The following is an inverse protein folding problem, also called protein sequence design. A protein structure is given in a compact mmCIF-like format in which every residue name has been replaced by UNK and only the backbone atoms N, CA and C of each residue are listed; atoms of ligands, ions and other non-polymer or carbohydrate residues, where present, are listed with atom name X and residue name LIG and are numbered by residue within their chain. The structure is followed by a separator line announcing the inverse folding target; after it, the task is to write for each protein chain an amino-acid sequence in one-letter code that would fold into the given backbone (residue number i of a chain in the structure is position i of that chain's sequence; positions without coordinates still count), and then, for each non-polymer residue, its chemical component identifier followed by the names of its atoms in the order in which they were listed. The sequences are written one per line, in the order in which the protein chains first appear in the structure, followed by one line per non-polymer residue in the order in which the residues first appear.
data_IF_461795707372
#
_entry.id   IF_461795707372
#
_cell.length_a   1.000
_cell.length_b   1.000
_cell.length_c   1.000
_cell.angle_alpha   90.00
_cell.angle_beta   90.00
_cell.angle_gamma   90.00
#
_symmetry.space_group_name_H-M   'P 1'
#
loop_
_entity.id
_entity.type
_entity.pdbx_description
1 polymer ?
#
# COMPACT_ATOMS: atom_id res chain seq x y z
N UNK A 1 28.59 -16.14 29.26
CA UNK A 1 27.95 -17.44 28.62
C UNK A 1 26.61 -17.64 29.83
N UNK A 2 25.50 -17.57 28.88
CA UNK A 2 24.61 -18.27 30.41
C UNK A 2 24.75 -19.61 29.96
N UNK A 3 24.88 -20.00 31.64
CA UNK A 3 25.57 -21.71 31.74
C UNK A 3 24.38 -22.49 31.49
N UNK A 4 22.91 -21.95 31.83
CA UNK A 4 21.64 -22.59 31.88
C UNK A 4 20.46 -21.97 32.12
N UNK A 5 19.61 -22.27 30.98
CA UNK A 5 18.33 -21.32 30.27
C UNK A 5 17.34 -22.71 30.67
N UNK A 6 16.25 -22.97 31.91
CA UNK A 6 15.46 -23.96 31.78
C UNK A 6 14.26 -23.45 31.00
N UNK A 7 13.58 -24.30 30.16
CA UNK A 7 12.65 -23.80 29.06
C UNK A 7 11.63 -24.59 29.70
N UNK A 8 10.13 -24.26 29.70
CA UNK A 8 9.10 -25.16 30.12
C UNK A 8 9.09 -26.10 29.14
N UNK A 9 8.07 -27.01 29.33
CA UNK A 9 7.17 -28.71 28.88
C UNK A 9 7.46 -27.62 27.47
N UNK A 10 8.22 -27.93 26.23
CA UNK A 10 7.81 -27.33 24.85
C UNK A 10 6.96 -28.81 23.79
N UNK A 11 6.07 -27.74 23.08
CA UNK A 11 5.07 -29.04 21.94
C UNK A 11 6.18 -29.50 20.86
N UNK A 12 6.46 -30.77 20.17
CA UNK A 12 7.09 -30.78 19.48
C UNK A 12 6.55 -30.44 17.94
N UNK A 13 5.97 -29.64 17.23
CA UNK A 13 5.46 -29.60 15.58
C UNK A 13 5.82 -29.65 14.59
N UNK A 14 5.79 -30.97 14.13
CA UNK A 14 6.60 -31.05 12.96
C UNK A 14 5.24 -30.03 11.49
N UNK A 15 6.28 -29.36 10.81
CA UNK A 15 5.44 -28.19 9.96
C UNK A 15 6.43 -28.97 8.65
N UNK A 16 5.62 -28.42 7.52
CA UNK A 16 6.13 -29.23 6.11
C UNK A 16 7.59 -28.20 5.61
N UNK A 17 7.25 -26.80 6.55
CA UNK A 17 8.85 -25.98 5.63
C UNK A 17 9.54 -26.30 6.42
N UNK A 18 9.59 -26.12 7.87
CA UNK A 18 11.06 -26.11 9.40
C UNK A 18 11.09 -27.58 9.72
N UNK A 19 10.23 -28.42 9.43
CA UNK A 19 10.62 -29.67 10.16
C UNK A 19 10.46 -29.91 11.64
N UNK A 20 10.78 -30.61 12.67
CA UNK A 20 10.19 -30.97 13.81
C UNK A 20 10.73 -29.31 14.60
N UNK A 21 10.33 -29.23 14.94
CA UNK A 21 9.98 -27.94 15.72
C UNK A 21 9.89 -27.49 17.20
N UNK A 22 10.60 -27.22 18.39
CA UNK A 22 9.88 -27.07 19.34
C UNK A 22 8.92 -25.06 19.71
N UNK A 23 7.69 -25.84 19.81
CA UNK A 23 7.03 -24.55 19.81
C UNK A 23 6.65 -24.78 21.78
N UNK A 24 5.91 -23.22 21.56
CA UNK A 24 5.71 -21.97 22.96
C UNK A 24 4.34 -22.08 22.83
N UNK A 25 2.90 -22.43 23.28
CA UNK A 25 1.93 -21.86 23.25
C UNK A 25 0.52 -21.21 24.32
N UNK A 26 1.73 -20.93 25.52
CA UNK A 26 1.36 -20.45 26.53
C UNK A 26 2.56 -19.53 26.93
N UNK A 27 2.19 -18.25 28.07
CA UNK A 27 3.04 -17.46 28.01
C UNK A 27 3.60 -18.13 28.95
N UNK A 28 4.74 -17.87 29.21
CA UNK A 28 5.99 -18.69 30.33
C UNK A 28 7.33 -17.43 30.67
N UNK A 29 7.46 -17.66 31.86
CA UNK A 29 8.87 -16.50 32.27
C UNK A 29 9.97 -17.58 32.46
N UNK A 30 10.97 -16.51 31.98
CA UNK A 30 12.33 -17.82 31.86
C UNK A 30 13.35 -16.70 33.47
N UNK A 31 13.75 -17.79 34.24
CA UNK A 31 14.18 -17.15 35.15
C UNK A 31 15.77 -17.43 34.41
N UNK A 32 16.61 -16.44 34.56
CA UNK A 32 18.24 -16.57 33.74
C UNK A 32 19.37 -16.31 34.89
N UNK A 33 20.17 -17.06 35.50
CA UNK A 33 21.07 -17.22 36.65
C UNK A 33 22.02 -16.67 35.49
N UNK A 34 22.56 -15.16 35.90
CA UNK A 34 23.67 -14.87 34.44
C UNK A 34 24.97 -13.97 36.01
N UNK A 35 26.01 -15.17 35.25
CA UNK A 35 26.89 -15.20 36.35
C UNK A 35 28.29 -14.34 36.42
N UNK A 36 28.10 -13.80 34.91
CA UNK A 36 29.14 -12.54 34.28
C UNK A 36 28.40 -11.11 35.05
N UNK A 37 29.11 -10.21 34.87
CA UNK A 37 28.94 -8.95 34.85
C UNK A 37 28.97 -8.86 33.25
N UNK A 38 28.08 -9.09 32.83
CA UNK A 38 27.62 -9.13 31.05
C UNK A 38 26.57 -7.90 31.47
N UNK A 39 26.49 -6.59 30.93
CA UNK A 39 25.17 -5.68 31.12
C UNK A 39 24.70 -5.97 29.93
N UNK A 40 24.49 -6.62 29.32
CA UNK A 40 23.70 -7.01 27.60
C UNK A 40 22.87 -8.61 27.75
N UNK A 41 21.73 -8.64 27.34
CA UNK A 41 21.28 -9.70 27.24
C UNK A 41 20.64 -9.76 25.54
N UNK A 42 20.71 -10.54 24.84
CA UNK A 42 20.16 -10.36 23.43
C UNK A 42 18.93 -11.63 23.16
N UNK A 43 17.59 -11.04 23.34
CA UNK A 43 16.79 -12.53 22.78
C UNK A 43 16.59 -12.64 21.58
N UNK A 44 16.03 -13.61 20.85
CA UNK A 44 16.10 -13.66 19.57
C UNK A 44 14.75 -14.94 20.08
N UNK A 45 13.60 -14.35 19.43
CA UNK A 45 12.19 -14.94 19.34
C UNK A 45 11.58 -15.10 18.04
N UNK A 46 10.79 -15.86 17.25
CA UNK A 46 9.98 -15.88 16.25
C UNK A 46 8.42 -16.52 16.97
N UNK A 47 7.56 -15.65 16.55
CA UNK A 47 6.02 -16.12 16.47
C UNK A 47 5.23 -17.30 15.53
N UNK A 48 4.99 -18.11 15.20
CA UNK A 48 4.09 -19.13 14.36
C UNK A 48 2.46 -18.59 14.70
N UNK A 49 1.78 -18.52 13.67
CA UNK A 49 0.71 -18.71 13.38
C UNK A 49 0.08 -20.06 13.17
N UNK A 50 -0.68 -20.69 14.07
CA UNK A 50 -1.08 -22.23 13.70
C UNK A 50 -1.32 -22.58 12.13
N UNK A 51 -1.73 -21.54 11.18
CA UNK A 51 -2.06 -22.19 9.85
C UNK A 51 -0.99 -22.39 9.16
N UNK A 52 0.73 -22.15 9.69
CA UNK A 52 2.01 -22.73 9.49
C UNK A 52 2.58 -21.21 8.59
N UNK A 53 2.33 -19.82 8.90
CA UNK A 53 3.03 -18.46 8.72
C UNK A 53 3.90 -18.19 10.11
N UNK A 54 5.03 -18.57 9.94
CA UNK A 54 5.59 -17.58 10.97
C UNK A 54 5.89 -15.98 10.59
N UNK A 55 5.82 -15.18 11.90
CA UNK A 55 6.36 -14.13 11.71
C UNK A 55 8.05 -13.95 11.45
N UNK A 56 8.26 -12.66 11.06
CA UNK A 56 9.94 -12.66 11.08
C UNK A 56 10.55 -12.93 11.91
N UNK A 57 11.85 -12.98 12.55
CA UNK A 57 12.50 -13.34 13.87
C UNK A 57 12.52 -12.00 14.67
N UNK A 58 12.30 -11.40 15.89
CA UNK A 58 12.61 -10.37 16.56
C UNK A 58 13.66 -10.56 17.55
N UNK A 59 14.53 -9.65 17.12
CA UNK A 59 15.43 -9.46 18.66
C UNK A 59 15.55 -8.39 19.46
N UNK A 60 15.35 -8.57 20.50
CA UNK A 60 15.78 -7.67 21.66
C UNK A 60 16.48 -7.85 22.51
N UNK A 61 17.13 -6.12 22.65
CA UNK A 61 18.70 -6.25 23.72
C UNK A 61 18.05 -5.68 24.78
N UNK A 62 18.22 -6.49 26.21
CA UNK A 62 17.89 -6.24 27.54
C UNK A 62 19.23 -5.51 28.46
N UNK A 63 19.65 -4.16 28.38
CA UNK A 63 20.30 -3.76 29.57
C UNK A 63 19.79 -3.93 30.99
N UNK A 64 20.99 -5.28 31.33
CA UNK A 64 20.58 -5.36 32.96
C UNK A 64 21.19 -3.88 33.73
N UNK A 65 22.46 -3.45 34.09
CA UNK A 65 22.88 -2.12 34.26
C UNK A 65 21.70 -0.81 34.53
N UNK A 66 20.93 -1.26 35.07
CA UNK A 66 20.50 -0.07 35.83
C UNK A 66 20.58 1.69 34.96
N UNK A 67 19.38 1.65 34.10
CA UNK A 67 19.04 2.97 33.77
C UNK A 67 17.73 2.55 32.27
N UNK A 68 16.85 2.10 32.94
CA UNK A 68 15.79 2.35 31.44
C UNK A 68 16.17 3.59 30.77
N UNK A 69 16.61 4.07 30.10
CA UNK A 69 16.70 4.82 28.38
C UNK A 69 15.83 4.06 28.02
N UNK A 70 14.93 4.59 28.02
CA UNK A 70 13.43 4.03 26.95
C UNK A 70 14.20 5.27 25.60
N UNK A 71 15.09 5.29 24.99
CA UNK A 71 15.20 5.99 24.11
C UNK A 71 15.96 5.23 23.31
N UNK A 72 15.14 4.41 22.72
CA UNK A 72 15.34 3.64 21.15
C UNK A 72 13.97 4.55 20.68
N UNK A 73 14.12 5.47 20.24
CA UNK A 73 13.04 6.59 19.37
C UNK A 73 13.91 6.13 17.98
N UNK A 74 14.25 4.88 17.74
CA UNK A 74 13.90 4.53 16.27
C UNK A 74 12.47 4.62 15.89
N UNK A 75 12.17 5.41 15.28
CA UNK A 75 10.95 5.01 15.00
C UNK A 75 10.92 4.69 13.28
N UNK A 76 11.04 3.15 13.79
CA UNK A 76 10.49 2.25 12.64
C UNK A 76 9.51 2.65 11.94
N UNK A 77 9.52 3.55 10.78
CA UNK A 77 8.47 4.04 10.05
C UNK A 77 7.98 2.47 8.89
N UNK A 78 7.21 1.60 10.39
CA UNK A 78 6.26 0.12 9.57
C UNK A 78 5.23 1.43 8.97
N UNK A 79 5.44 1.23 7.77
CA UNK A 79 4.41 1.54 6.61
C UNK A 79 3.19 1.73 6.97
N UNK A 80 2.00 2.54 7.17
CA UNK A 80 1.16 2.60 7.42
C UNK A 80 -0.18 1.86 7.09
N UNK A 81 0.12 1.50 6.23
CA UNK A 81 -0.60 -0.10 5.49
C UNK A 81 -0.27 -1.59 6.15
N UNK A 82 0.78 -1.58 6.95
CA UNK A 82 1.41 -2.92 8.06
C UNK A 82 0.71 -2.28 9.37
N UNK A 83 0.46 -1.33 10.09
CA UNK A 83 -0.05 -0.89 11.05
C UNK A 83 -1.56 -0.91 10.61
N UNK A 84 -2.53 -1.02 9.69
CA UNK A 84 -3.61 -1.02 9.18
C UNK A 84 -3.84 -2.63 9.46
N UNK A 85 -3.15 -3.15 8.82
CA UNK A 85 -3.28 -4.99 8.58
C UNK A 85 -3.16 -5.37 9.67
N UNK A 86 -2.43 -5.05 10.77
CA UNK A 86 -2.18 -5.84 12.19
C UNK A 86 -3.37 -5.46 13.20
N UNK A 87 -3.93 -4.38 13.06
CA UNK A 87 -5.31 -4.15 13.45
C UNK A 87 -6.36 -4.77 12.68
N UNK A 88 -6.51 -4.95 11.33
CA UNK A 88 -8.10 -5.58 10.79
C UNK A 88 -7.58 -7.27 11.11
N UNK A 89 -6.46 -7.71 10.88
CA UNK A 89 -6.34 -9.48 11.44
C UNK A 89 -7.03 -9.22 12.80
N UNK A 90 -6.21 -8.87 13.66
CA UNK A 90 -6.69 -9.12 15.19
C UNK A 90 -8.30 -8.71 15.36
N UNK A 91 -9.33 -8.30 14.37
CA UNK A 91 -10.70 -8.02 14.72
C UNK A 91 -11.64 -9.11 13.79
N UNK A 92 -12.79 -9.19 14.86
CA UNK A 92 -14.14 -9.66 13.74
C UNK A 92 -14.59 -8.75 12.88
N UNK A 93 -15.07 -9.50 11.89
CA UNK A 93 -15.53 -8.88 10.44
C UNK A 93 -16.48 -7.62 10.70
N UNK A 94 -17.34 -7.61 11.89
CA UNK A 94 -17.96 -6.46 12.33
C UNK A 94 -17.33 -5.57 12.74
N UNK A 95 -16.04 -5.36 13.41
CA UNK A 95 -15.49 -5.26 14.18
C UNK A 95 -14.64 -4.23 12.89
N UNK A 96 -13.93 -4.78 12.24
CA UNK A 96 -13.68 -4.45 10.79
C UNK A 96 -14.59 -3.20 9.60
N UNK A 97 -15.50 -3.88 9.66
CA UNK A 97 -17.01 -2.78 9.12
C UNK A 97 -16.81 -1.86 9.74
N UNK A 98 -17.14 -1.72 11.33
CA UNK A 98 -16.70 -0.39 11.84
C UNK A 98 -15.67 0.26 11.49
N UNK A 99 -14.65 -0.20 11.56
CA UNK A 99 -13.15 0.43 11.31
C UNK A 99 -12.95 0.98 9.66
N UNK A 100 -13.86 0.59 9.03
CA UNK A 100 -13.57 1.43 7.52
C UNK A 100 -14.88 1.88 7.64
N UNK A 101 -15.92 2.12 8.22
CA UNK A 101 -17.11 3.39 8.01
C UNK A 101 -16.12 4.26 8.81
N UNK A 102 -15.10 4.32 9.93
CA UNK A 102 -14.25 5.09 10.22
C UNK A 102 -13.27 6.29 9.66
N UNK A 103 -12.53 4.66 8.89
CA UNK A 103 -11.49 5.44 7.87
C UNK A 103 -12.29 6.24 6.51
N UNK A 104 -13.68 6.00 5.95
CA UNK A 104 -14.36 5.96 4.74
C UNK A 104 -14.66 7.73 5.11
N UNK A 105 -15.10 8.20 6.68
CA UNK A 105 -15.23 9.14 6.97
C UNK A 105 -14.30 10.35 7.45
N UNK A 106 -13.40 9.74 7.71
CA UNK A 106 -11.84 10.50 7.40
C UNK A 106 -11.51 10.69 6.26
N UNK A 107 -11.86 9.89 5.19
CA UNK A 107 -11.39 9.95 3.62
C UNK A 107 -12.24 11.04 3.28
N UNK A 108 -13.47 11.31 3.85
CA UNK A 108 -14.93 12.07 2.98
C UNK A 108 -13.68 13.85 3.20
N UNK A 109 -12.85 13.95 4.15
CA UNK A 109 -11.98 15.14 4.33
C UNK A 109 -10.65 15.55 3.28
N UNK A 110 -10.72 14.36 2.65
CA UNK A 110 -9.52 14.05 1.36
C UNK A 110 -9.99 15.30 0.11
N UNK A 111 -8.64 16.09 -0.47
CA UNK A 111 -9.07 16.76 -1.35
C UNK A 111 -9.68 16.49 -2.46
N UNK A 112 -9.65 14.89 -2.42
CA UNK A 112 -10.52 14.97 -4.22
C UNK A 112 -12.17 14.38 -3.78
N UNK A 113 -12.41 14.19 -2.42
CA UNK A 113 -14.01 14.41 -1.97
C UNK A 113 -14.70 15.45 -2.25
N UNK A 114 -13.73 17.15 -1.91
CA UNK A 114 -14.39 17.71 -1.52
C UNK A 114 -15.11 18.65 -2.91
N UNK A 115 -14.42 18.28 -3.99
CA UNK A 115 -14.70 18.88 -5.19
C UNK A 115 -16.34 18.54 -6.17
N UNK A 116 -16.83 17.57 -5.10
CA UNK A 116 -17.79 16.60 -5.21
C UNK A 116 -19.27 17.50 -4.76
N UNK A 117 -18.85 18.56 -3.99
CA UNK A 117 -19.94 19.16 -3.15
C UNK A 117 -20.65 20.27 -4.16
N UNK A 118 -19.88 20.86 -4.56
CA UNK A 118 -20.01 21.65 -5.99
C UNK A 118 -20.63 21.34 -6.68
N UNK A 119 -20.42 20.07 -7.12
CA UNK A 119 -21.36 19.23 -8.21
C UNK A 119 -22.67 19.10 -7.98
N UNK A 120 -22.72 18.43 -6.70
CA UNK A 120 -24.10 17.80 -5.88
C UNK A 120 -24.78 18.97 -6.27
N UNK A 121 -24.66 20.37 -5.38
CA UNK A 121 -25.06 21.45 -5.48
C UNK A 121 -25.31 22.25 -6.72
N UNK A 122 -24.74 22.34 -7.86
CA UNK A 122 -25.20 22.47 -9.09
C UNK A 122 -26.30 21.63 -9.57
N UNK A 123 -26.62 20.43 -9.28
CA UNK A 123 -27.65 19.53 -9.36
C UNK A 123 -28.20 19.50 -9.13
N UNK A 124 -28.73 19.77 -7.55
CA UNK A 124 -29.79 20.09 -6.54
C UNK A 124 -30.43 21.63 -7.21
N UNK A 125 -29.72 22.48 -7.57
CA UNK A 125 -29.58 24.06 -7.89
C UNK A 125 -30.67 24.21 -9.17
N UNK A 126 -30.31 23.11 -9.98
CA UNK A 126 -30.53 23.06 -11.32
C UNK A 126 -32.04 22.19 -10.86
N UNK A 127 -32.78 21.58 -10.46
CA UNK A 127 -33.80 20.16 -10.03
C UNK A 127 -34.72 21.30 -9.08
N UNK A 128 -35.52 21.89 -10.51
CA UNK A 128 -36.77 22.76 -9.89
C UNK A 128 -37.68 21.85 -8.70
N UNK A 129 -37.73 23.38 -7.60
CA UNK A 129 -38.09 23.24 -6.52
C UNK A 129 -39.22 22.96 -5.93
N UNK A 130 -40.21 21.95 -6.83
CA UNK A 130 -42.11 22.10 -6.09
C UNK A 130 -42.00 21.04 -5.09
N UNK A 131 -40.60 20.15 -4.57
CA UNK A 131 -40.64 19.06 -3.67
C UNK A 131 -39.66 19.21 -2.78
N UNK A 132 -40.34 19.25 -1.50
CA UNK A 132 -39.08 19.34 -0.08
C UNK A 132 -38.07 18.09 -0.33
N UNK A 133 -38.44 16.85 -0.42
CA UNK A 133 -37.96 15.47 -0.73
C UNK A 133 -36.67 15.32 -1.88
N UNK A 134 -36.38 16.33 -2.52
CA UNK A 134 -36.15 16.26 -4.39
C UNK A 134 -34.85 16.59 -3.69
N UNK A 135 -34.01 16.82 -2.95
CA UNK A 135 -32.60 17.25 -2.94
C UNK A 135 -31.72 16.03 -2.20
N UNK A 136 -32.88 15.18 -0.91
CA UNK A 136 -32.35 14.19 -0.80
C UNK A 136 -32.40 12.58 -1.03
N UNK A 137 -33.68 12.92 -2.16
CA UNK A 137 -33.78 11.76 -3.21
C UNK A 137 -32.17 11.62 -3.89
N UNK A 138 -31.93 13.14 -4.81
CA UNK A 138 -30.80 13.34 -5.35
C UNK A 138 -29.74 12.87 -5.07
N UNK A 139 -29.65 12.95 -3.64
CA UNK A 139 -27.88 12.70 -2.91
C UNK A 139 -28.30 11.28 -2.94
N UNK A 140 -29.66 10.79 -2.38
CA UNK A 140 -29.53 9.17 -1.88
C UNK A 140 -28.84 8.07 -3.18
N UNK A 141 -29.73 8.43 -4.59
CA UNK A 141 -29.31 8.23 -5.76
C UNK A 141 -27.82 8.41 -6.16
N UNK A 142 -27.07 9.49 -6.41
CA UNK A 142 -25.99 9.37 -5.90
C UNK A 142 -25.26 9.11 -5.08
N UNK A 143 -25.51 8.86 -3.75
CA UNK A 143 -24.73 7.90 -2.68
C UNK A 143 -24.93 6.38 -3.53
N UNK A 144 -26.02 5.81 -3.91
CA UNK A 144 -26.22 4.31 -4.29
C UNK A 144 -25.22 4.32 -5.48
N UNK A 145 -25.01 5.29 -6.92
CA UNK A 145 -24.15 4.91 -7.27
C UNK A 145 -22.87 4.72 -7.16
N UNK A 146 -22.64 5.57 -6.04
CA UNK A 146 -20.98 5.16 -5.83
C UNK A 146 -20.90 3.67 -4.95
N UNK A 147 -21.77 3.55 -4.15
CA UNK A 147 -22.00 2.01 -3.33
C UNK A 147 -21.76 1.01 -4.13
N UNK A 148 -22.26 0.85 -5.18
CA UNK A 148 -22.54 -0.05 -6.04
C UNK A 148 -21.37 -0.21 -6.73
N UNK A 149 -20.47 0.81 -7.33
CA UNK A 149 -19.17 0.80 -8.09
C UNK A 149 -17.67 0.20 -7.36
N UNK A 150 -17.88 1.09 -5.71
CA UNK A 150 -16.99 0.51 -5.12
C UNK A 150 -17.37 -1.08 -4.07
N UNK A 151 -18.83 -1.70 -4.53
CA UNK A 151 -18.77 -3.04 -4.09
C UNK A 151 -18.61 -3.83 -5.23
N UNK A 152 -18.76 -3.68 -6.16
CA UNK A 152 -18.50 -4.58 -7.86
C UNK A 152 -16.75 -4.12 -7.55
N UNK A 153 -16.31 -3.26 -7.60
CA UNK A 153 -14.71 -3.22 -7.85
C UNK A 153 -14.23 -4.19 -6.13
N UNK A 154 -15.21 -4.26 -5.04
CA UNK A 154 -14.34 -5.42 -4.22
C UNK A 154 -15.23 -6.52 -4.47
N UNK A 155 -15.94 -6.91 -5.27
CA UNK A 155 -16.36 -8.28 -5.20
C UNK A 155 -15.58 -8.84 -6.52
N UNK A 156 -14.93 -7.96 -7.52
CA UNK A 156 -14.34 -8.11 -8.58
C UNK A 156 -12.62 -8.89 -7.79
N UNK A 157 -11.92 -8.29 -6.77
CA UNK A 157 -10.68 -7.61 -6.30
C UNK A 157 -10.78 -9.16 -5.17
N UNK A 158 -12.24 -9.26 -4.58
CA UNK A 158 -11.98 -10.72 -3.29
C UNK A 158 -12.56 -12.04 -4.47
N UNK A 159 -12.66 -11.60 -5.91
CA UNK A 159 -13.41 -13.18 -6.64
C UNK A 159 -11.74 -13.56 -7.28
N UNK A 160 -11.41 -12.15 -7.65
CA UNK A 160 -9.47 -12.05 -8.13
C UNK A 160 -8.65 -12.43 -7.59
N UNK A 161 -8.88 -13.07 -6.23
CA UNK A 161 -8.05 -12.77 -5.13
C UNK A 161 -6.62 -13.68 -5.26
N UNK A 162 -7.42 -14.85 -6.32
CA UNK A 162 -5.77 -15.67 -6.73
C UNK A 162 -5.22 -14.88 -7.94
N UNK A 163 -5.29 -14.19 -8.12
CA UNK A 163 -4.37 -12.60 -9.36
C UNK A 163 -3.77 -11.81 -8.13
N UNK A 164 -2.95 -12.18 -7.90
CA UNK A 164 -2.14 -11.44 -7.16
C UNK A 164 -1.50 -10.49 -7.83
N UNK A 165 -1.70 -8.91 -7.31
CA UNK A 165 -0.57 -7.49 -7.61
C UNK A 165 -2.18 -6.93 -8.53
N UNK A 166 -3.30 -6.52 -8.19
CA UNK A 166 -4.00 -5.66 -9.22
C UNK A 166 -3.16 -4.02 -8.62
N UNK A 167 -2.25 -4.35 -7.54
CA UNK A 167 -1.87 -2.91 -7.01
C UNK A 167 -0.70 -2.44 -8.08
N UNK A 168 -0.37 -3.30 -9.17
CA UNK A 168 0.98 -3.31 -10.19
C UNK A 168 0.20 -2.27 -11.32
N UNK A 169 -0.67 -2.65 -11.19
CA UNK A 169 -1.97 -2.06 -12.79
C UNK A 169 -1.91 -0.61 -12.13
N UNK A 170 -1.96 -0.16 -10.77
CA UNK A 170 -2.52 1.05 -10.37
C UNK A 170 -1.04 1.72 -10.01
N UNK A 171 -0.01 1.06 -10.18
CA UNK A 171 1.48 1.67 -10.15
C UNK A 171 2.24 2.09 -11.43
N UNK A 172 1.43 1.29 -12.38
CA UNK A 172 1.74 1.92 -14.20
C UNK A 172 1.91 3.43 -14.02
N UNK A 173 3.01 3.88 -14.41
CA UNK A 173 3.53 5.33 -14.44
C UNK A 173 2.11 5.68 -15.90
N UNK A 174 1.82 5.22 -16.86
CA UNK A 174 0.99 5.99 -18.12
C UNK A 174 -0.20 6.13 -17.08
N UNK A 175 -0.80 5.71 -16.24
CA UNK A 175 -2.28 5.45 -15.20
C UNK A 175 -2.04 6.49 -14.17
N UNK A 176 -0.61 6.58 -13.81
CA UNK A 176 -0.01 7.80 -12.88
C UNK A 176 -0.07 9.03 -13.41
N UNK A 177 0.51 8.91 -15.12
CA UNK A 177 0.54 10.47 -15.79
C UNK A 177 -0.71 10.94 -16.15
N UNK A 178 -1.49 9.91 -16.53
CA UNK A 178 -3.13 9.90 -16.98
C UNK A 178 -3.91 10.78 -15.52
N UNK A 179 -3.88 10.37 -14.35
CA UNK A 179 -4.12 10.33 -13.46
C UNK A 179 -3.35 12.16 -12.62
N UNK A 180 -2.35 12.69 -13.13
CA UNK A 180 -1.89 14.05 -12.84
C UNK A 180 -2.44 15.11 -13.66
N UNK A 181 -2.80 14.75 -15.13
CA UNK A 181 -3.19 15.36 -16.15
C UNK A 181 -4.98 15.19 -15.33
N UNK A 182 -5.50 14.80 -15.04
CA UNK A 182 -7.36 14.79 -14.90
C UNK A 182 -7.14 15.39 -13.91
N UNK A 183 -6.19 15.66 -12.50
CA UNK A 183 -6.40 16.52 -10.88
C UNK A 183 -5.85 17.77 -11.32
N UNK A 184 -4.61 17.98 -12.54
CA UNK A 184 -4.56 19.76 -12.73
C UNK A 184 -5.91 19.80 -13.42
N UNK A 185 -5.61 19.34 -14.67
CA UNK A 185 -7.39 19.31 -15.39
C UNK A 185 -8.61 19.74 -14.83
N UNK A 186 -8.57 19.46 -13.42
CA UNK A 186 -10.02 19.79 -12.30
C UNK A 186 -9.20 21.06 -11.02
N UNK A 187 -7.91 21.04 -11.12
CA UNK A 187 -7.94 22.13 -10.54
C UNK A 187 -7.71 23.75 -10.95
N UNK A 188 -7.34 23.22 -12.60
CA UNK A 188 -7.61 24.47 -13.18
C UNK A 188 -8.91 25.30 -13.47
N UNK A 189 -9.64 24.10 -13.41
CA UNK A 189 -11.42 24.43 -13.51
C UNK A 189 -11.53 25.17 -12.38
N UNK A 190 -11.47 24.59 -11.45
CA UNK A 190 -11.47 25.35 -10.14
C UNK A 190 -11.05 26.85 -10.22
N UNK A 191 -9.82 27.04 -10.50
CA UNK A 191 -9.80 28.00 -10.67
C UNK A 191 -10.49 29.09 -11.91
N UNK A 192 -11.07 28.60 -11.97
CA UNK A 192 -12.37 29.77 -13.15
C UNK A 192 -11.56 29.81 -14.49
N UNK A 193 -10.01 29.49 -14.67
CA UNK A 193 -9.76 29.87 -16.11
C UNK A 193 -10.72 29.22 -17.19
N UNK A 194 -11.20 28.43 -17.21
CA UNK A 194 -11.86 27.63 -18.03
C UNK A 194 -13.45 27.09 -17.32
N UNK A 195 -14.07 28.14 -17.84
CA UNK A 195 -15.74 27.20 -17.74
C UNK A 195 -15.83 25.97 -18.85
N UNK A 196 -15.72 25.02 -18.69
CA UNK A 196 -16.09 23.74 -19.62
C UNK A 196 -17.57 23.89 -20.04
N UNK A 197 -17.87 25.09 -21.23
CA UNK A 197 -18.89 25.05 -22.36
C UNK A 197 -18.79 24.10 -22.86
N UNK A 198 -19.14 22.95 -22.51
CA UNK A 198 -19.66 21.74 -23.35
C UNK A 198 -20.20 22.54 -24.93
N UNK A 199 -19.36 22.38 -26.47
CA UNK A 199 -19.63 22.60 -27.85
C UNK A 199 -21.13 22.12 -27.56
N UNK A 200 -21.93 23.18 -28.46
CA UNK A 200 -23.03 23.37 -28.29
C UNK A 200 -24.49 21.99 -29.65
N UNK A 201 -23.07 21.30 -29.99
CA UNK A 201 -23.16 20.31 -30.87
C UNK A 201 -23.69 19.35 -29.81
N UNK A 202 -22.73 19.01 -28.51
CA UNK A 202 -22.64 17.92 -27.50
C UNK A 202 -23.69 18.13 -26.92
N UNK A 203 -23.63 19.70 -26.33
CA UNK A 203 -25.18 20.12 -25.83
C UNK A 203 -26.17 19.88 -26.07
N UNK A 204 -26.48 19.91 -27.63
CA UNK A 204 -28.14 19.50 -28.50
C UNK A 204 -28.20 17.66 -28.31
N UNK A 205 -27.19 16.84 -28.52
CA UNK A 205 -26.99 15.10 -28.76
C UNK A 205 -27.38 14.77 -27.43
N UNK A 206 -27.10 15.76 -25.96
CA UNK A 206 -27.00 14.99 -24.88
C UNK A 206 -27.93 15.76 -24.72
N UNK A 207 -28.62 16.34 -24.41
CA UNK A 207 -30.15 17.00 -23.92
C UNK A 207 -31.05 16.24 -24.74
N UNK A 208 -31.07 16.06 -26.04
CA UNK A 208 -31.80 15.33 -27.11
C UNK A 208 -32.01 13.57 -26.46
N UNK A 209 -30.56 13.33 -26.11
CA UNK A 209 -30.83 11.93 -25.61
C UNK A 209 -31.24 11.73 -24.08
N UNK A 210 -31.00 13.02 -23.15
CA UNK A 210 -31.62 13.14 -21.69
C UNK A 210 -33.39 13.69 -21.94
N UNK A 211 -33.13 13.79 -22.67
CA UNK A 211 -35.09 14.20 -23.18
C UNK A 211 -35.75 12.79 -23.56
N UNK A 212 -35.04 11.74 -24.20
CA UNK A 212 -35.27 10.48 -24.63
C UNK A 212 -35.35 8.84 -23.34
N UNK A 213 -34.42 9.52 -23.03
CA UNK A 213 -34.38 8.88 -21.44
C UNK A 213 -34.79 10.35 -20.55
N UNK A 214 -35.68 9.81 -19.27
CA UNK A 214 -35.59 10.86 -17.87
C UNK A 214 -34.19 10.93 -16.78
N UNK A 215 -32.70 11.28 -17.71
CA UNK A 215 -31.92 11.04 -17.42
C UNK A 215 -31.58 12.60 -16.25
N UNK A 216 -32.61 13.69 -16.57
CA UNK A 216 -32.64 14.99 -15.73
C UNK A 216 -33.13 14.67 -14.38
N UNK A 217 -32.96 13.33 -13.67
CA UNK A 217 -33.34 13.33 -12.03
C UNK A 217 -32.94 12.52 -11.79
N UNK A 218 -33.53 11.42 -11.11
CA UNK A 218 -32.41 10.33 -10.34
C UNK A 218 -31.75 9.32 -11.29
N UNK A 219 -31.52 9.49 -12.61
CA UNK A 219 -30.88 8.21 -13.10
C UNK A 219 -29.48 9.25 -13.50
N UNK A 220 -29.50 10.60 -13.93
CA UNK A 220 -28.01 10.84 -13.88
C UNK A 220 -27.52 11.19 -12.57
N UNK A 221 -27.80 11.41 -11.66
CA UNK A 221 -27.20 11.72 -10.22
C UNK A 221 -26.91 10.15 -9.81
N UNK A 222 -27.23 9.26 -10.25
CA UNK A 222 -27.02 7.70 -9.68
C UNK A 222 -25.61 7.51 -10.88
N UNK A 223 -25.63 7.87 -12.10
CA UNK A 223 -24.74 7.81 -12.83
C UNK A 223 -23.41 8.18 -12.64
N UNK A 224 -23.85 10.50 -12.49
CA UNK A 224 -22.79 11.10 -11.67
C UNK A 224 -21.97 10.03 -10.65
N UNK A 225 -22.61 9.77 -9.75
CA UNK A 225 -21.58 9.09 -8.72
C UNK A 225 -20.84 7.80 -8.95
N UNK A 226 -21.43 7.08 -9.94
CA UNK A 226 -20.98 5.77 -10.47
C UNK A 226 -19.42 6.45 -11.17
N UNK A 227 -19.07 7.18 -12.23
CA UNK A 227 -18.06 8.03 -12.27
C UNK A 227 -17.68 8.93 -11.69
N UNK A 228 -17.90 9.59 -10.50
CA UNK A 228 -17.40 10.05 -9.65
C UNK A 228 -16.39 9.41 -8.49
N UNK A 229 -17.15 7.81 -8.53
CA UNK A 229 -16.03 6.90 -7.95
C UNK A 229 -14.54 6.18 -8.57
N UNK A 230 -14.35 6.43 -9.68
CA UNK A 230 -13.71 5.88 -10.77
C UNK A 230 -12.26 7.07 -10.45
N UNK A 231 -13.14 8.35 -10.39
CA UNK A 231 -12.10 9.72 -9.82
C UNK A 231 -11.31 9.47 -8.48
N UNK A 232 -12.24 9.49 -7.85
CA UNK A 232 -11.37 8.89 -6.39
C UNK A 232 -10.54 7.73 -5.87
N UNK A 233 -10.84 7.14 -6.90
CA UNK A 233 -10.08 6.14 -6.06
C UNK A 233 -8.67 5.99 -6.07
N UNK A 234 -7.79 6.65 -6.67
CA UNK A 234 -6.09 6.79 -6.55
C UNK A 234 -6.12 7.77 -5.78
N UNK A 235 -6.56 8.70 -4.91
CA UNK A 235 -7.07 9.09 -3.86
C UNK A 235 -7.29 8.43 -2.35
N UNK A 236 -7.67 7.34 -2.55
CA UNK A 236 -8.14 6.78 -1.54
C UNK A 236 -6.68 5.22 -1.51
N UNK A 237 -5.77 5.31 -2.43
CA UNK A 237 -5.25 3.69 -2.63
C UNK A 237 -4.35 3.48 -1.41
N UNK A 238 -3.77 4.91 -0.49
CA UNK A 238 -3.07 3.80 1.05
C UNK A 238 -3.92 3.23 1.87
N UNK A 239 -4.94 3.99 2.25
CA UNK A 239 -6.04 2.89 3.47
C UNK A 239 -6.87 1.67 2.20
N UNK A 240 -6.27 1.70 0.86
CA UNK A 240 -6.99 0.28 0.28
C UNK A 240 -5.85 -0.38 0.60
N UNK A 241 -4.40 -0.15 0.32
CA UNK A 241 -3.23 -0.91 0.40
C UNK A 241 -2.69 -1.83 1.95
N UNK A 242 -4.14 -1.32 2.98
CA UNK A 242 -3.87 -2.15 4.07
C UNK A 242 -5.05 -3.34 3.92
N UNK A 243 -6.25 -3.27 3.35
CA UNK A 243 -7.35 -3.61 2.88
C UNK A 243 -7.13 -5.17 1.65
N UNK A 244 -6.22 -4.51 0.75
CA UNK A 244 -5.44 -5.98 -0.18
C UNK A 244 -4.53 -6.78 0.69
N UNK A 245 -3.88 -6.21 1.25
CA UNK A 245 -2.89 -6.88 2.09
C UNK A 245 -3.83 -8.31 2.90
N UNK A 246 -4.59 -7.23 3.87
CA UNK A 246 -5.51 -8.02 4.26
C UNK A 246 -6.52 -9.19 3.22
N UNK A 247 -6.92 -9.44 2.34
CA UNK A 247 -7.60 -10.03 1.62
C UNK A 247 -6.89 -10.96 0.95
N UNK A 248 -5.56 -10.44 0.34
CA UNK A 248 -4.22 -11.73 0.11
C UNK A 248 -4.31 -12.60 1.14
N UNK A 249 -3.78 -11.82 2.38
CA UNK A 249 -3.39 -13.00 2.92
C UNK A 249 -4.60 -13.68 4.73
N UNK A 250 -5.68 -13.52 4.42
CA UNK A 250 -6.57 -13.90 5.14
C UNK A 250 -7.61 -14.86 3.93
N UNK A 251 -7.78 -14.37 2.85
CA UNK A 251 -8.51 -15.03 1.54
C UNK A 251 -9.97 -14.72 2.44
N UNK A 252 -10.52 -13.87 2.51
CA UNK A 252 -12.13 -13.72 3.26
C UNK A 252 -12.80 -14.09 2.62
N UNK A 253 -12.98 -13.96 1.46
CA UNK A 253 -13.68 -14.60 0.22
C UNK A 253 -14.28 -13.12 -0.89
N UNK A 254 -14.93 -13.38 -1.65
CA UNK A 254 -15.60 -12.14 -2.58
C UNK A 254 -16.28 -11.38 -1.38
N UNK A 255 -17.61 -12.33 -1.08
CA UNK A 255 -18.39 -11.15 -0.33
C UNK A 255 -18.25 -10.58 1.03
N UNK A 256 -17.26 -10.82 1.56
CA UNK A 256 -16.82 -10.26 2.64
C UNK A 256 -15.92 -9.01 2.35
N UNK A 257 -14.83 -9.04 1.22
CA UNK A 257 -14.39 -8.47 0.48
C UNK A 257 -15.05 -6.94 -0.01
N UNK A 258 -16.33 -7.22 -0.85
CA UNK A 258 -17.14 -6.36 -1.56
C UNK A 258 -17.81 -5.96 -0.11
N UNK A 259 -18.48 -6.54 0.94
CA UNK A 259 -18.92 -5.97 1.99
C UNK A 259 -18.04 -5.07 2.62
N UNK A 260 -16.56 -4.74 2.51
CA UNK A 260 -15.88 -3.94 3.50
C UNK A 260 -15.31 -2.48 2.31
N UNK A 261 -15.34 -3.04 0.97
CA UNK A 261 -15.39 -1.98 0.22
C UNK A 261 -16.74 -1.48 0.18
N UNK A 262 -18.19 -1.86 0.76
CA UNK A 262 -18.94 -1.06 0.63
C UNK A 262 -19.55 -0.56 1.87
N UNK A 263 -18.51 -0.70 2.91
CA UNK A 263 -18.45 -0.21 4.48
C UNK A 263 -17.87 1.37 4.13
N UNK A 264 -16.76 0.99 3.44
CA UNK A 264 -15.64 2.24 3.19
C UNK A 264 -16.24 2.90 1.95
N UNK A 265 -17.45 3.03 1.49
CA UNK A 265 -18.15 3.60 0.54
C UNK A 265 -19.36 4.92 1.36
N UNK A 266 -19.64 3.62 2.09
CA UNK A 266 -21.10 3.91 2.95
C UNK A 266 -20.51 5.57 4.53
N UNK A 267 -18.81 4.63 4.73
CA UNK A 267 -18.54 6.17 5.30
C UNK A 267 -18.16 7.21 4.96
N UNK A 268 -17.71 7.30 4.04
CA UNK A 268 -17.34 8.36 2.97
C UNK A 268 -18.45 9.34 2.48
N UNK A 269 -19.67 8.66 2.08
CA UNK A 269 -21.01 8.92 1.61
C UNK A 269 -21.84 9.81 2.79
N UNK A 270 -21.66 8.95 4.14
CA UNK A 270 -22.39 10.31 5.19
C UNK A 270 -22.64 11.67 5.26
N UNK A 271 -20.88 12.03 5.18
CA UNK A 271 -20.80 13.91 5.27
C UNK A 271 -21.53 14.44 4.03
N UNK A 272 -21.65 13.40 2.90
CA UNK A 272 -22.26 13.88 1.52
C UNK A 272 -23.31 13.78 1.94
N UNK A 273 -23.82 13.30 2.05
CA UNK A 273 -25.89 12.76 1.90
C UNK A 273 -26.26 13.98 3.23
N UNK A 274 -25.42 14.54 4.34
CA UNK A 274 -25.72 14.89 5.28
C UNK A 274 -25.37 16.27 4.58
N UNK A 275 -24.15 16.93 3.92
CA UNK A 275 -24.20 18.10 3.63
C UNK A 275 -25.43 17.86 2.44
N UNK A 276 -25.87 17.24 1.40
CA UNK A 276 -27.06 17.22 0.51
C UNK A 276 -27.95 17.51 1.21
N UNK A 277 -28.66 17.59 2.28
CA UNK A 277 -29.81 17.24 2.77
C UNK A 277 -29.82 18.74 3.48
N UNK A 278 -28.86 19.21 4.16
CA UNK A 278 -28.93 20.57 4.98
C UNK A 278 -28.81 21.42 4.55
N UNK A 279 -27.18 21.59 3.19
CA UNK A 279 -27.05 22.88 2.22
C UNK A 279 -28.46 23.22 1.41
N UNK A 280 -29.05 22.73 1.19
CA UNK A 280 -30.24 23.18 0.54
C UNK A 280 -31.29 24.48 1.03
N UNK A 281 -30.97 24.04 2.32
CA UNK A 281 -31.94 25.14 2.96
C UNK A 281 -30.98 26.02 3.86
N UNK A 282 -29.38 26.14 3.91
CA UNK A 282 -28.59 26.95 5.14
C UNK A 282 -27.31 27.87 3.99
N UNK A 283 -27.28 27.44 2.79
CA UNK A 283 -26.19 28.16 1.80
C UNK A 283 -26.78 29.38 1.08
N UNK A 284 -26.13 30.15 1.08
CA UNK A 284 -26.29 31.28 0.32
C UNK A 284 -26.47 31.41 -0.87
N UNK A 285 -27.13 32.36 -2.03
CA UNK A 285 -26.55 32.08 -2.91
C UNK A 285 -25.66 31.71 -3.91
N UNK A 286 -25.21 31.64 -4.79
CA UNK A 286 -23.97 31.39 -4.99
C UNK A 286 -22.81 32.68 -5.36
N UNK A 287 -22.45 33.36 -4.54
CA UNK A 287 -21.50 34.37 -4.23
C UNK A 287 -20.29 34.57 -4.55
N UNK A 288 -19.25 35.71 -4.17
CA UNK A 288 -17.75 35.83 -4.15
C UNK A 288 -17.10 34.24 -3.12
N UNK A 289 -18.04 34.44 -2.04
CA UNK A 289 -17.27 33.29 -0.63
C UNK A 289 -16.90 31.97 -1.38
N UNK A 290 -17.95 31.19 -2.64
CA UNK A 290 -17.79 30.31 -3.17
C UNK A 290 -16.55 30.20 -4.04
N UNK A 291 -16.08 31.63 -4.94
CA UNK A 291 -14.98 31.64 -5.54
C UNK A 291 -13.31 31.21 -4.97
N UNK A 292 -13.38 32.32 -3.65
CA UNK A 292 -12.55 31.71 -2.83
C UNK A 292 -12.24 30.34 -2.24
N UNK A 293 -13.40 29.18 -2.12
CA UNK A 293 -13.54 27.75 -1.60
C UNK A 293 -12.93 27.41 -2.54
N UNK A 294 -13.36 27.60 -4.12
CA UNK A 294 -12.92 27.08 -5.37
C UNK A 294 -11.44 27.22 -5.49
N UNK A 295 -10.71 28.36 -4.94
CA UNK A 295 -9.70 28.93 -5.12
C UNK A 295 -8.65 27.37 -4.09
N UNK A 296 -9.04 27.73 -2.71
CA UNK A 296 -8.46 27.10 -1.79
C UNK A 296 -8.29 25.22 -2.18
N UNK A 297 -9.16 25.05 -2.82
CA UNK A 297 -9.72 23.62 -3.25
C UNK A 297 -8.82 22.76 -4.51
N UNK A 298 -8.74 23.93 -5.27
CA UNK A 298 -7.85 24.10 -6.63
C UNK A 298 -5.90 23.72 -5.97
N UNK A 299 -5.61 24.90 -5.08
CA UNK A 299 -4.47 24.90 -4.77
C UNK A 299 -4.14 23.29 -3.86
N UNK A 300 -5.03 22.64 -2.89
CA UNK A 300 -4.96 21.35 -2.22
C UNK A 300 -4.51 20.80 -3.67
N UNK A 301 -5.57 20.96 -4.51
CA UNK A 301 -5.36 19.44 -5.80
C UNK A 301 -4.68 19.44 -6.41
N UNK A 302 -3.70 20.98 -6.53
CA UNK A 302 -2.48 21.31 -7.33
C UNK A 302 -1.03 20.65 -6.53
N UNK A 303 -1.32 21.01 -5.21
CA UNK A 303 -0.48 20.25 -3.98
C UNK A 303 -0.22 18.47 -4.04
N UNK A 304 -1.76 18.47 -4.24
CA UNK A 304 -1.21 16.63 -4.55
C UNK A 304 -0.66 16.65 -5.54
N UNK A 305 -1.29 16.55 -6.48
CA UNK A 305 -0.78 16.67 -7.77
C UNK A 305 0.95 16.65 -8.09
N UNK A 306 1.46 17.40 -7.43
CA UNK A 306 2.77 17.88 -7.11
C UNK A 306 3.36 16.26 -6.59
N UNK A 307 2.77 15.96 -5.49
CA UNK A 307 3.19 15.38 -4.84
C UNK A 307 3.11 13.53 -5.28
N UNK A 308 2.41 13.93 -6.15
CA UNK A 308 2.02 12.21 -7.34
C UNK A 308 3.81 12.29 -8.36
N UNK A 309 3.91 13.93 -8.58
CA UNK A 309 4.94 14.02 -9.37
C UNK A 309 6.43 13.55 -9.28
N UNK A 310 6.50 13.95 -7.93
CA UNK A 310 7.82 13.09 -6.99
C UNK A 310 7.77 11.56 -7.55
N UNK A 311 6.95 11.03 -7.49
CA UNK A 311 6.69 9.54 -7.78
C UNK A 311 6.86 8.96 -8.67
N UNK A 312 6.80 9.86 -10.25
CA UNK A 312 7.41 10.11 -11.61
C UNK A 312 8.91 10.18 -11.64
N UNK A 313 9.40 10.82 -10.56
CA UNK A 313 11.13 11.26 -10.97
C UNK A 313 11.91 10.27 -11.65
N UNK A 314 12.07 9.50 -10.14
CA UNK A 314 12.54 8.06 -10.20
C UNK A 314 12.72 7.26 -11.63
N UNK A 315 11.44 7.28 -12.89
CA UNK A 315 11.10 6.84 -14.04
C UNK A 315 11.72 7.43 -14.99
N UNK A 316 11.48 9.22 -14.74
CA UNK A 316 12.00 10.02 -16.03
C UNK A 316 13.30 10.35 -15.92
N UNK A 317 13.64 10.41 -14.78
CA UNK A 317 15.51 10.33 -14.93
C UNK A 317 16.20 9.30 -14.99
N UNK A 318 16.22 8.71 -16.11
CA UNK A 318 17.43 7.94 -16.67
C UNK A 318 18.47 9.05 -16.75
N UNK A 319 18.65 9.58 -15.75
CA UNK A 319 20.35 9.82 -16.23
C UNK A 319 21.48 8.63 -16.09
N UNK A 320 22.09 8.58 -17.48
CA UNK A 320 22.85 7.39 -18.00
C UNK A 320 24.39 8.14 -17.31
N UNK A 321 23.87 7.80 -15.76
CA UNK A 321 25.56 7.55 -15.08
C UNK A 321 25.57 5.72 -14.88
N UNK A 322 25.87 5.24 -15.68
CA UNK A 322 26.31 3.81 -15.85
C UNK A 322 26.60 3.57 -14.17
N UNK A 323 26.02 2.80 -13.35
CA UNK A 323 26.27 2.09 -12.22
C UNK A 323 26.84 0.78 -12.58
N UNK A 324 28.26 0.78 -12.68
CA UNK A 324 29.31 -0.36 -12.69
C UNK A 324 28.88 -1.94 -12.06
N UNK A 325 27.44 -2.14 -11.45
CA UNK A 325 27.32 -3.06 -11.10
C UNK A 325 26.82 -4.20 -12.18
N UNK A 326 27.54 -5.45 -12.25
CA UNK A 326 26.90 -6.34 -13.00
C UNK A 326 26.05 -7.57 -12.50
N UNK A 327 25.06 -7.36 -12.82
CA UNK A 327 24.03 -8.30 -12.15
C UNK A 327 23.62 -9.57 -12.80
N UNK A 328 23.86 -10.82 -12.22
CA UNK A 328 23.59 -11.94 -13.13
C UNK A 328 21.83 -12.31 -13.08
N UNK A 329 21.40 -12.24 -14.06
CA UNK A 329 19.90 -12.60 -14.28
C UNK A 329 19.29 -13.78 -13.86
N UNK A 330 18.44 -14.27 -13.20
CA UNK A 330 17.71 -15.36 -12.49
C UNK A 330 16.57 -15.16 -13.14
N UNK A 331 16.14 -16.55 -14.13
CA UNK A 331 14.59 -16.59 -14.72
C UNK A 331 13.81 -17.59 -13.66
N UNK A 332 14.40 -18.93 -13.02
CA UNK A 332 13.30 -20.28 -12.39
C UNK A 332 14.42 -20.79 -10.90
N UNK A 333 13.62 -21.17 -10.40
CA UNK A 333 14.31 -22.26 -9.16
C UNK A 333 15.15 -22.63 -9.37
N UNK A 334 15.53 -23.38 -10.27
CA UNK A 334 16.14 -24.61 -11.10
C UNK A 334 17.38 -24.10 -10.99
N UNK A 335 17.97 -22.73 -11.97
CA UNK A 335 18.55 -22.13 -12.10
C UNK A 335 19.09 -20.95 -11.31
N UNK A 336 18.61 -20.44 -9.94
CA UNK A 336 18.53 -20.14 -8.64
C UNK A 336 19.78 -21.01 -8.31
N UNK A 337 19.16 -22.65 -7.48
CA UNK A 337 19.76 -23.36 -6.83
C UNK A 337 21.29 -23.71 -7.32
N UNK A 338 20.78 -24.29 -8.91
CA UNK A 338 21.83 -24.63 -8.95
C UNK A 338 23.65 -23.29 -9.36
N UNK A 339 23.07 -21.82 -9.34
CA UNK A 339 24.19 -20.72 -8.92
C UNK A 339 24.55 -20.84 -7.32
N UNK A 340 23.38 -20.31 -6.60
CA UNK A 340 23.76 -20.88 -4.94
C UNK A 340 24.44 -22.43 -4.66
N UNK A 341 24.68 -23.41 -5.15
CA UNK A 341 25.39 -24.68 -5.16
C UNK A 341 26.76 -24.76 -6.05
N UNK A 342 26.86 -23.93 -7.15
CA UNK A 342 28.00 -24.17 -7.93
C UNK A 342 29.02 -23.26 -8.00
N UNK A 343 28.53 -21.40 -7.70
CA UNK A 343 28.94 -20.44 -7.93
C UNK A 343 29.24 -19.43 -6.56
N UNK A 344 28.84 -19.94 -5.63
CA UNK A 344 28.89 -19.54 -4.47
C UNK A 344 30.59 -18.92 -3.54
N UNK A 345 31.38 -18.71 -4.08
CA UNK A 345 32.72 -18.36 -3.65
C UNK A 345 32.39 -17.28 -2.60
N UNK A 346 31.69 -16.47 -2.86
CA UNK A 346 31.16 -14.98 -2.04
C UNK A 346 29.50 -14.92 -1.61
N UNK A 347 29.50 -14.13 -0.77
CA UNK A 347 28.23 -13.99 -0.37
C UNK A 347 27.47 -13.48 -1.35
N UNK A 348 26.16 -14.11 -1.94
CA UNK A 348 25.48 -13.81 -2.93
C UNK A 348 24.21 -12.99 -2.09
N UNK A 349 24.13 -11.55 -3.22
CA UNK A 349 22.97 -10.41 -3.58
C UNK A 349 22.21 -10.84 -4.41
N UNK A 350 20.83 -11.21 -3.48
CA UNK A 350 19.81 -11.88 -4.40
C UNK A 350 18.85 -10.16 -4.32
N UNK A 351 18.86 -9.65 -5.69
CA UNK A 351 17.41 -8.47 -5.89
C UNK A 351 16.18 -8.73 -6.54
N UNK A 352 15.50 -8.73 -5.64
CA UNK A 352 13.91 -9.08 -6.79
C UNK A 352 13.62 -8.00 -6.86
N UNK A 353 13.27 -7.68 -8.19
CA UNK A 353 13.14 -6.55 -9.15
C UNK A 353 11.67 -6.78 -10.20
N UNK A 354 10.78 -5.56 -10.72
CA UNK A 354 10.46 -5.40 -11.51
C UNK A 354 9.72 -4.01 -11.71
N UNK A 355 9.88 -3.41 -12.97
CA UNK A 355 9.70 -2.75 -13.71
C UNK A 355 8.55 -0.95 -13.55
N UNK A 356 7.90 -2.50 -12.56
CA UNK A 356 6.31 -1.42 -12.34
C UNK A 356 6.76 -1.04 -10.58
N UNK A 357 7.56 -1.69 -10.12
CA UNK A 357 8.34 -1.19 -9.05
C UNK A 357 8.99 0.07 -8.41
N UNK A 358 8.51 1.16 -8.03
CA UNK A 358 8.74 2.21 -7.65
C UNK A 358 10.19 2.32 -6.80
N UNK A 359 9.98 1.63 -5.67
CA UNK A 359 10.49 1.65 -5.08
C UNK A 359 12.16 1.21 -5.01
N UNK A 360 11.66 -0.23 -5.82
CA UNK A 360 13.31 -0.69 -6.81
C UNK A 360 13.92 0.47 -7.77
N UNK A 361 13.19 0.92 -8.47
CA UNK A 361 13.91 2.45 -9.07
C UNK A 361 14.34 3.21 -8.59
N UNK A 362 13.61 3.33 -7.28
CA UNK A 362 14.47 4.44 -5.98
C UNK A 362 15.59 3.53 -5.48
N UNK A 363 15.68 2.36 -5.17
CA UNK A 363 16.78 1.64 -4.66
C UNK A 363 17.97 1.95 -5.40
N UNK A 364 18.03 1.39 -7.04
CA UNK A 364 19.25 1.54 -7.80
C UNK A 364 19.18 3.03 -7.78
N UNK A 365 18.53 4.01 -7.98
CA UNK A 365 18.77 5.53 -7.89
C UNK A 365 19.68 6.22 -6.99
N UNK A 366 19.08 5.96 -5.83
CA UNK A 366 19.48 6.46 -4.56
C UNK A 366 20.59 5.53 -3.54
N UNK A 367 20.50 4.36 -3.55
CA UNK A 367 21.26 3.30 -2.89
C UNK A 367 21.69 2.92 -3.41
N UNK A 368 21.59 2.27 -4.78
CA UNK A 368 23.19 1.57 -5.20
C UNK A 368 24.09 2.28 -6.31
N UNK A 369 23.65 3.84 -6.00
CA UNK A 369 24.24 4.31 -7.26
C UNK A 369 25.13 5.16 -5.79
N UNK A 370 24.96 4.91 -5.04
CA UNK A 370 26.20 5.45 -3.50
C UNK A 370 27.14 4.92 -3.24
N UNK A 371 28.54 5.72 -3.61
CA UNK A 371 30.09 5.22 -3.82
C UNK A 371 30.30 4.22 -3.20
N UNK A 372 29.89 4.31 -1.55
CA UNK A 372 30.05 3.68 -0.65
C UNK A 372 29.64 2.20 -0.48
N UNK A 373 28.08 2.59 -1.27
CA UNK A 373 27.56 0.75 -1.36
C UNK A 373 27.91 0.31 -2.71
N UNK A 374 28.13 0.84 -3.63
CA UNK A 374 28.52 0.69 -4.84
C UNK A 374 29.76 -0.54 -4.74
N UNK A 375 30.57 0.08 -3.89
CA UNK A 375 32.24 -0.53 -3.32
C UNK A 375 32.11 -2.07 -2.87
N UNK A 376 30.97 -2.04 -1.96
CA UNK A 376 30.89 -2.96 -1.04
C UNK A 376 29.89 -3.57 -1.83
N UNK A 377 28.89 -3.53 -2.86
CA UNK A 377 28.66 -4.45 -3.90
C UNK A 377 29.12 -5.33 -4.97
N UNK A 378 30.27 -4.35 -5.15
CA UNK A 378 31.27 -5.06 -6.10
C UNK A 378 32.05 -6.44 -5.51
N UNK A 379 31.84 -6.34 -4.09
CA UNK A 379 32.72 -8.03 -3.20
C UNK A 379 31.74 -9.18 -3.39
N UNK A 380 30.48 -8.38 -3.17
CA UNK A 380 29.41 -9.73 -3.53
C UNK A 380 29.18 -10.38 -5.34
N UNK A 381 28.59 -11.40 -4.75
CA UNK A 381 27.87 -11.70 -6.06
C UNK A 381 26.41 -11.68 -6.20
N UNK A 382 25.98 -10.88 -7.37
CA UNK A 382 24.98 -9.92 -7.67
C UNK A 382 24.00 -10.62 -8.37
N UNK A 383 23.07 -11.33 -8.02
CA UNK A 383 22.01 -11.71 -8.72
C UNK A 383 20.87 -10.90 -8.85
N UNK A 384 19.73 -10.40 -9.96
CA UNK A 384 18.65 -10.17 -9.80
C UNK A 384 18.29 -10.91 -10.74
N UNK A 385 16.46 -11.40 -9.84
CA UNK A 385 15.13 -11.75 -10.54
C UNK A 385 14.63 -11.01 -10.76
N UNK A 386 14.16 -10.55 -12.14
CA UNK A 386 13.12 -9.98 -12.72
C UNK A 386 11.53 -10.50 -12.86
N UNK A 387 10.89 -10.40 -11.85
CA UNK A 387 9.35 -10.41 -11.81
C UNK A 387 8.28 -9.86 -12.70
N UNK A 388 9.04 -8.86 -13.34
CA UNK A 388 8.30 -7.58 -14.26
C UNK A 388 7.11 -8.63 -14.64
N UNK A 389 7.12 -9.38 -15.54
CA UNK A 389 6.41 -10.25 -16.53
C UNK A 389 5.15 -11.17 -15.34
N UNK A 390 5.34 -11.45 -14.30
CA UNK A 390 4.67 -11.87 -13.00
C UNK A 390 4.15 -13.55 -13.62
N UNK A 391 5.28 -14.36 -14.05
CA UNK A 391 4.87 -15.33 -15.29
C UNK A 391 4.74 -16.61 -13.91
N UNK A 392 4.74 -17.89 -14.32
CA UNK A 392 4.30 -19.14 -13.56
C UNK A 392 5.90 -19.46 -12.81
N UNK A 393 6.51 -19.33 -13.61
CA UNK A 393 8.44 -19.20 -12.89
C UNK A 393 8.58 -18.52 -12.23
N UNK A 394 8.41 -16.75 -12.46
CA UNK A 394 8.14 -15.55 -11.52
C UNK A 394 7.46 -16.04 -10.07
N UNK A 395 6.38 -16.68 -10.39
CA UNK A 395 5.23 -16.86 -9.10
C UNK A 395 6.17 -17.97 -7.96
N UNK A 396 6.34 -19.40 -8.51
CA UNK A 396 7.22 -19.97 -8.18
C UNK A 396 8.52 -19.88 -7.75
N UNK A 397 9.58 -18.79 -7.82
CA UNK A 397 10.36 -17.89 -7.50
C UNK A 397 10.23 -17.09 -6.49
N UNK A 398 9.13 -15.90 -5.75
CA UNK A 398 9.06 -15.65 -5.35
C UNK A 398 8.04 -16.30 -3.81
N UNK A 399 7.35 -17.63 -4.43
CA UNK A 399 7.02 -18.86 -3.25
C UNK A 399 8.02 -19.11 -2.59
N UNK A 400 9.05 -19.78 -3.65
CA UNK A 400 10.22 -20.53 -3.26
C UNK A 400 10.92 -19.76 -2.33
N UNK A 401 11.74 -18.20 -2.49
CA UNK A 401 12.10 -16.84 -1.61
C UNK A 401 11.41 -16.57 -0.44
N UNK A 402 10.00 -17.02 -0.30
CA UNK A 402 8.62 -16.43 0.88
C UNK A 402 9.37 -15.13 0.79
N UNK A 403 8.83 -14.66 -0.69
CA UNK A 403 8.56 -13.02 -0.58
C UNK A 403 7.70 -12.80 -1.42
N UNK A 404 6.86 -11.09 -0.85
CA UNK A 404 5.54 -11.35 -1.07
C UNK A 404 5.33 -10.76 -2.56
N UNK A 405 6.63 -9.60 -2.71
CA UNK A 405 7.06 -8.98 -3.90
C UNK A 405 7.94 -8.12 -3.97
N UNK A 406 8.55 -7.29 -4.71
CA UNK A 406 9.47 -6.51 -4.97
C UNK A 406 9.00 -5.32 -4.30
N UNK A 407 10.28 -4.33 -4.13
CA UNK A 407 11.34 -4.64 -3.63
C UNK A 407 11.88 -5.54 -2.64
N UNK A 408 12.40 -6.67 -2.79
CA UNK A 408 13.05 -7.85 -1.68
C UNK A 408 14.78 -7.88 -1.86
N UNK A 409 15.44 -8.21 -1.03
CA UNK A 409 16.44 -8.18 -0.80
C UNK A 409 16.75 -9.15 -0.54
N UNK A 410 17.53 -10.32 -0.42
CA UNK A 410 17.95 -11.73 0.69
C UNK A 410 19.66 -11.71 0.07
N UNK A 411 19.70 -12.65 1.51
CA UNK A 411 21.59 -12.43 1.22
C UNK A 411 22.06 -14.24 1.64
N UNK A 412 22.94 -14.66 0.69
CA UNK A 412 23.03 -16.08 0.92
C UNK A 412 24.44 -16.16 1.48
N UNK A 413 24.69 -17.09 2.20
CA UNK A 413 26.54 -17.48 2.44
C UNK A 413 27.24 -18.14 1.22
N UNK A 414 28.06 -18.30 1.95
CA UNK A 414 29.27 -19.01 0.77
C UNK A 414 28.63 -20.62 0.26
N UNK A 415 28.00 -20.94 1.19
CA UNK A 415 27.38 -22.21 1.14
C UNK A 415 25.97 -22.47 0.44
N UNK A 416 25.70 -21.45 0.07
CA UNK A 416 24.30 -21.02 -0.29
C UNK A 416 22.93 -21.37 0.33
N UNK A 417 23.22 -20.65 1.50
CA UNK A 417 22.06 -20.78 2.72
C UNK A 417 21.63 -19.70 3.34
N UNK A 418 20.46 -19.56 3.06
CA UNK A 418 19.92 -17.68 3.18
C UNK A 418 20.60 -17.73 4.95
N UNK A 419 21.06 -16.51 4.76
CA UNK A 419 21.36 -15.64 6.28
C UNK A 419 20.22 -14.37 6.70
N UNK A 420 19.81 -16.05 7.43
CA UNK A 420 18.33 -15.30 7.98
C UNK A 420 18.53 -14.08 8.82
N UNK A 421 17.81 -12.67 8.91
CA UNK A 421 17.26 -11.82 9.78
C UNK A 421 18.24 -9.95 9.24
N UNK A 422 18.53 -10.74 7.82
CA UNK A 422 18.96 -9.74 7.02
C UNK A 422 18.07 -9.72 5.46
N UNK A 423 17.45 -10.20 5.38
CA UNK A 423 16.60 -9.75 4.28
C UNK A 423 15.69 -8.39 4.68
N UNK A 424 15.91 -7.93 3.75
CA UNK A 424 14.96 -6.51 3.11
C UNK A 424 14.16 -6.31 2.61
N UNK A 425 12.72 -6.18 3.04
CA UNK A 425 11.53 -5.76 2.38
C UNK A 425 11.27 -4.39 2.19
N UNK A 426 11.18 -3.65 1.19
CA UNK A 426 10.95 -2.46 0.62
C UNK A 426 12.01 -1.40 0.62
N UNK A 427 12.00 -0.18 0.73
CA UNK A 427 13.11 0.78 0.32
C UNK A 427 13.94 1.03 1.34
N UNK A 428 15.28 1.14 1.39
CA UNK A 428 16.36 1.22 2.35
C UNK A 428 17.06 2.57 1.70
N UNK A 429 17.63 3.64 2.46
CA UNK A 429 18.66 4.28 2.21
C UNK A 429 19.74 4.09 2.14
N UNK A 430 20.52 5.03 1.38
CA UNK A 430 22.08 4.12 1.13
C UNK A 430 22.97 4.36 2.55
N UNK A 431 22.70 4.92 3.45
CA UNK A 431 23.58 5.13 4.90
C UNK A 431 23.51 3.75 5.48
N UNK A 432 21.85 3.42 5.61
CA UNK A 432 21.60 2.41 6.29
C UNK A 432 21.73 0.93 5.68
N UNK A 433 21.64 1.35 4.14
CA UNK A 433 21.66 -0.26 3.28
C UNK A 433 23.87 -0.47 3.52
N UNK A 434 24.40 0.74 3.57
CA UNK A 434 25.75 0.46 3.72
C UNK A 434 26.36 0.08 5.05
N UNK A 435 26.04 0.22 6.01
CA UNK A 435 25.78 -0.30 7.40
C UNK A 435 25.48 -1.69 7.31
N UNK A 436 24.80 -2.12 7.14
CA UNK A 436 23.52 -3.87 6.65
C UNK A 436 24.48 -4.46 6.15
N UNK A 437 25.21 -4.16 4.95
CA UNK A 437 26.22 -4.54 4.17
C UNK A 437 27.27 -4.60 4.69
N UNK A 438 28.29 -3.80 5.88
CA UNK A 438 29.14 -4.00 6.42
C UNK A 438 29.17 -5.09 7.58
N UNK A 439 27.67 -4.95 8.17
CA UNK A 439 27.47 -5.74 9.17
C UNK A 439 27.28 -7.49 8.47
N UNK A 440 26.70 -7.59 7.23
CA UNK A 440 26.86 -8.84 6.25
C UNK A 440 28.17 -9.28 6.20
N UNK A 441 28.90 -8.54 5.79
CA UNK A 441 30.31 -8.74 5.35
C UNK A 441 30.91 -9.15 6.69
N UNK A 442 30.86 -8.83 7.56
CA UNK A 442 31.84 -8.89 8.67
C UNK A 442 31.12 -10.21 9.56
N UNK A 443 30.04 -10.91 9.29
CA UNK A 443 30.04 -12.29 9.82
C UNK A 443 30.70 -13.71 8.84
N UNK A 444 31.17 -13.05 7.36
CA UNK A 444 31.73 -13.85 6.83
C UNK A 444 33.67 -13.44 7.07
N UNK A 445 33.88 -12.93 7.98
CA UNK A 445 35.24 -13.21 8.22
C UNK A 445 35.36 -13.30 9.74
N UNK A 446 34.43 -13.86 10.57
CA UNK A 446 34.33 -14.99 11.94
C UNK A 446 33.82 -16.18 11.37
#
# INVERSE_FOLDING_TARGET
EINNINFPESKIKEDEFFGKSEIYDTSFILKINIENNSNLVNIYYQGCANKGLCYPPIRKNFDLGGKLKTDFSDQEKISESELIYGKISSNNVITNILLFIGFGLLLSFTPCVLPMVPILSSLILKSNNENSNKPFLLSFYYVLGLCVLYFLVGLFIGYSSDIYNIQSIFQDPLYLIFFILILIVLSLSMFGLYEIKIANSFQRLVTNFSNRIRIGGYGGSFIMGFFSALIVGPCVAPPLAGIFIYITSENPGAAVTGLLFLSLAIGMSLPLLFYGTFMGKIIPKTGKWMKYINYLIGVLLLIVAITFIDRLVPVLNVSNNDSSLVFKKIKNVGELNRFLNTESDKIVFLDVYADWCIECKLMEQKTFKNINVETLLKELNLIKIDVTNNSKEDIALLKYLNVLGPPAYKFYDREGIEIKGYSIQGYMNAEKFQKHLEEIISIDLN
#
